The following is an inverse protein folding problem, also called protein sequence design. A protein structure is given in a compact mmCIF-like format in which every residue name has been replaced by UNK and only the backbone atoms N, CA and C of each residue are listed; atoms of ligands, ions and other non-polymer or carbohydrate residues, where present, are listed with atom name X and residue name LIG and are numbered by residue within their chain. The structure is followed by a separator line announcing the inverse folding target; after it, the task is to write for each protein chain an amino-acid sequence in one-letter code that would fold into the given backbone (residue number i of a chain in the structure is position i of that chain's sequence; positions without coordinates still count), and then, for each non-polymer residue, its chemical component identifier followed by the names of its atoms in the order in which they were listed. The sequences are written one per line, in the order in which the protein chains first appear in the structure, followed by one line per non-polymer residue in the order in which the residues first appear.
data_IF_655516041176
#
_entry.id   IF_655516041176
#
_cell.length_a   1.000
_cell.length_b   1.000
_cell.length_c   1.000
_cell.angle_alpha   90.00
_cell.angle_beta   90.00
_cell.angle_gamma   90.00
#
_symmetry.space_group_name_H-M   'P 1'
#
loop_
_entity.id
_entity.type
_entity.pdbx_description
1 polymer ?
#
# COMPACT_ATOMS: atom_id res chain seq x y z
N UNK A 1 21.62 -10.06 20.55
CA UNK A 1 20.74 -10.86 19.82
C UNK A 1 19.64 -9.58 19.97
N UNK A 2 19.48 -8.89 18.51
CA UNK A 2 18.16 -8.43 18.79
C UNK A 2 16.51 -9.06 18.53
N UNK A 3 16.05 -8.79 19.68
CA UNK A 3 14.55 -9.74 19.65
C UNK A 3 14.02 -9.85 18.09
N UNK A 4 13.62 -10.82 18.07
CA UNK A 4 12.73 -10.96 16.44
C UNK A 4 11.88 -9.79 16.64
N UNK A 5 11.86 -9.22 15.22
CA UNK A 5 11.11 -7.66 15.48
C UNK A 5 9.32 -8.24 14.91
N UNK A 6 8.51 -7.85 16.00
CA UNK A 6 7.16 -8.36 15.94
C UNK A 6 6.15 -8.36 15.13
N UNK A 7 4.68 -8.59 15.54
CA UNK A 7 3.87 -8.86 13.92
C UNK A 7 3.69 -7.33 13.71
N UNK A 8 3.88 -7.30 12.41
CA UNK A 8 3.37 -6.09 11.37
C UNK A 8 1.82 -5.38 10.46
N UNK A 9 1.75 -3.98 10.99
CA UNK A 9 0.69 -3.98 10.25
C UNK A 9 1.29 -3.14 8.70
N UNK A 10 0.72 -3.32 8.08
CA UNK A 10 0.94 -2.51 6.32
C UNK A 10 -0.20 -1.37 5.89
N UNK A 11 0.20 -0.56 5.58
CA UNK A 11 -0.64 0.43 5.33
C UNK A 11 -0.03 0.90 3.79
N UNK A 12 -0.50 0.29 2.62
CA UNK A 12 -0.12 0.42 1.25
C UNK A 12 -1.20 1.26 0.33
N UNK A 13 -0.67 2.02 -0.43
CA UNK A 13 -1.11 2.50 -1.61
C UNK A 13 -0.25 2.45 -3.39
N UNK A 14 -0.49 2.69 -4.12
CA UNK A 14 0.22 3.11 -5.21
C UNK A 14 1.32 4.14 -5.63
N UNK A 15 2.06 4.71 -5.83
CA UNK A 15 2.51 5.86 -6.40
C UNK A 15 2.20 6.41 -7.56
N UNK A 16 2.74 5.33 -8.73
CA UNK A 16 2.77 5.79 -9.88
C UNK A 16 1.36 6.30 -10.78
N UNK A 17 1.48 6.90 -11.73
CA UNK A 17 0.11 7.30 -12.41
C UNK A 17 0.11 6.23 -13.62
N UNK A 18 -1.15 6.51 -14.54
CA UNK A 18 -1.25 5.63 -15.57
C UNK A 18 -0.69 6.48 -16.56
N UNK A 19 0.51 5.92 -17.33
CA UNK A 19 0.81 6.69 -19.29
C UNK A 19 -0.76 6.71 -20.08
N UNK A 20 -1.03 7.74 -20.29
CA UNK A 20 -2.37 7.39 -20.94
C UNK A 20 -1.35 8.20 -22.14
N UNK A 21 -1.47 7.75 -23.63
CA UNK A 21 -0.76 8.41 -24.69
C UNK A 21 -1.78 9.90 -25.12
N UNK A 22 -0.94 10.86 -25.41
CA UNK A 22 -1.60 12.34 -25.58
C UNK A 22 -2.78 13.02 -24.35
N UNK A 23 -2.46 12.18 -23.01
CA UNK A 23 -3.13 12.73 -21.93
C UNK A 23 -2.22 13.13 -20.73
N UNK A 24 -2.69 14.20 -19.97
CA UNK A 24 -2.09 14.30 -19.10
C UNK A 24 -2.89 14.03 -17.62
N UNK A 25 -2.99 12.34 -17.25
CA UNK A 25 -3.59 11.97 -16.46
C UNK A 25 -2.91 12.28 -15.12
N UNK A 26 -3.20 12.68 -14.15
CA UNK A 26 -3.16 13.21 -12.91
C UNK A 26 -3.43 12.00 -11.76
N UNK A 27 -4.18 11.06 -12.09
CA UNK A 27 -4.20 10.19 -10.81
C UNK A 27 -4.74 10.52 -9.37
N UNK A 28 -5.67 11.34 -9.77
CA UNK A 28 -5.87 11.98 -8.20
C UNK A 28 -6.51 11.56 -7.33
N UNK A 29 -7.36 10.46 -7.65
CA UNK A 29 -7.90 9.66 -6.99
C UNK A 29 -6.93 8.26 -6.74
N UNK A 30 -6.05 7.89 -7.81
CA UNK A 30 -5.41 6.93 -8.19
C UNK A 30 -3.76 7.09 -8.60
N UNK A 31 -3.28 7.03 -7.07
CA UNK A 31 -3.68 7.17 -5.98
C UNK A 31 -3.26 8.31 -5.29
N UNK A 32 -3.02 9.55 -5.79
CA UNK A 32 -2.57 10.69 -5.41
C UNK A 32 -3.12 11.30 -4.03
N UNK A 33 -4.50 10.99 -3.38
CA UNK A 33 -5.07 11.30 -2.29
C UNK A 33 -4.61 10.14 -1.36
N UNK A 34 -4.67 9.09 -1.73
CA UNK A 34 -3.93 7.24 -1.06
C UNK A 34 -2.94 7.98 -0.56
N UNK A 35 -1.99 8.25 -0.97
CA UNK A 35 -0.78 8.47 -1.04
C UNK A 35 -0.23 9.65 0.16
N UNK A 36 -1.18 10.93 -0.13
CA UNK A 36 -1.35 11.94 0.45
C UNK A 36 -1.88 11.40 2.42
N UNK A 37 -2.97 10.71 2.19
CA UNK A 37 -3.54 10.01 3.59
C UNK A 37 -2.64 8.98 4.24
N UNK A 38 -1.73 8.44 3.45
CA UNK A 38 -0.70 7.30 4.66
C UNK A 38 0.23 8.12 4.72
N UNK A 39 0.63 9.42 4.38
CA UNK A 39 1.52 10.44 4.73
C UNK A 39 1.23 11.07 6.23
N UNK A 40 -0.05 11.49 5.71
CA UNK A 40 -0.67 12.24 6.99
C UNK A 40 -0.91 11.65 8.16
N UNK A 41 -1.06 9.82 7.97
CA UNK A 41 -1.25 8.88 9.12
C UNK A 41 -0.31 8.93 9.89
N UNK A 42 1.16 8.85 8.57
CA UNK A 42 2.39 8.79 9.48
C UNK A 42 3.09 9.81 10.35
N UNK A 43 2.32 11.32 9.78
CA UNK A 43 2.46 12.16 10.67
C UNK A 43 2.06 12.18 11.80
N UNK A 44 0.87 11.88 12.10
CA UNK A 44 0.29 11.93 13.11
C UNK A 44 0.43 10.47 14.15
N UNK A 45 0.93 9.66 13.68
CA UNK A 45 0.78 8.04 14.23
C UNK A 45 2.58 8.47 15.27
N UNK A 46 3.15 9.27 14.23
CA UNK A 46 4.47 9.38 14.61
C UNK A 46 4.90 10.69 16.01
N UNK A 47 3.59 11.27 16.13
CA UNK A 47 3.91 11.94 17.13
C UNK A 47 3.26 11.68 18.27
N UNK A 48 2.64 10.78 18.09
CA UNK A 48 1.17 9.82 19.26
C UNK A 48 1.52 9.00 19.35
N UNK A 49 2.97 8.26 19.25
CA UNK A 49 3.05 6.84 19.67
C UNK A 49 3.06 6.31 20.63
N UNK A 50 1.95 5.35 21.57
CA UNK A 50 2.13 5.10 22.91
C UNK A 50 3.35 4.70 23.36
N UNK A 51 3.96 4.92 24.26
CA UNK A 51 4.80 4.01 25.40
C UNK A 51 4.82 2.20 25.04
N UNK A 52 5.18 1.40 24.50
CA UNK A 52 5.17 0.17 24.72
C UNK A 52 4.41 -0.54 23.34
N UNK A 53 3.85 0.26 22.48
CA UNK A 53 3.44 -0.35 21.39
C UNK A 53 4.16 -1.30 20.30
N UNK A 54 4.60 -2.24 20.25
CA UNK A 54 5.52 -3.73 20.07
C UNK A 54 5.32 -4.35 18.57
N UNK A 55 3.96 -3.40 17.99
CA UNK A 55 3.80 -3.81 16.48
C UNK A 55 4.70 -2.97 15.65
N UNK A 56 5.14 -3.42 14.77
CA UNK A 56 5.49 -2.43 13.91
C UNK A 56 4.24 -1.89 12.57
N UNK A 57 4.79 -0.85 12.47
CA UNK A 57 3.68 -0.13 11.39
C UNK A 57 4.72 -0.07 10.34
N UNK A 58 4.22 -0.03 8.70
CA UNK A 58 5.00 -0.34 7.72
C UNK A 58 4.14 0.83 6.67
N UNK A 59 4.80 1.70 5.74
CA UNK A 59 4.38 2.23 5.01
C UNK A 59 4.68 1.74 3.42
N UNK A 60 3.37 1.32 2.81
CA UNK A 60 4.57 1.27 1.69
C UNK A 60 3.84 1.83 0.78
N UNK A 61 4.49 2.37 0.03
CA UNK A 61 4.46 2.93 -1.75
C UNK A 61 5.22 2.41 -3.02
N UNK A 62 3.84 1.74 -3.60
CA UNK A 62 3.95 0.55 -4.42
C UNK A 62 4.51 1.40 -5.52
N UNK A 63 5.45 0.81 -6.91
CA UNK A 63 5.33 1.72 -7.94
C UNK A 63 5.15 0.32 -9.17
N UNK A 64 4.95 0.94 -10.16
CA UNK A 64 4.63 0.30 -11.15
C UNK A 64 3.10 -0.39 -10.82
N UNK A 65 2.32 -0.11 -10.42
CA UNK A 65 0.89 -0.47 -10.38
C UNK A 65 0.38 -0.88 -11.84
N UNK A 66 0.21 0.44 -12.63
CA UNK A 66 -0.27 0.37 -13.64
C UNK A 66 0.84 -0.16 -15.09
N UNK A 67 -0.49 -0.55 -15.59
CA UNK A 67 -0.41 -1.55 -16.79
C UNK A 67 0.19 -0.26 -18.04
N UNK A 68 1.53 -0.96 -18.33
CA UNK A 68 2.26 0.28 -19.31
C UNK A 68 1.10 0.10 -20.91
N UNK A 69 0.82 -1.33 -21.13
CA UNK A 69 -0.31 -1.22 -22.07
C UNK A 69 -1.33 -1.66 -21.93
N UNK A 70 -1.74 -2.87 -21.16
CA UNK A 70 -2.63 -3.94 -21.32
C UNK A 70 -2.60 -5.11 -20.36
N UNK A 71 -3.85 -4.03 -19.07
CA UNK A 71 -3.67 -5.26 -17.67
C UNK A 71 -3.26 -6.56 -17.49
N UNK A 72 -2.51 -7.32 -17.53
CA UNK A 72 -2.17 -8.27 -17.38
C UNK A 72 -1.54 -8.91 -16.17
N UNK A 73 -1.21 -10.77 -16.20
CA UNK A 73 -0.76 -11.05 -15.52
C UNK A 73 1.17 -10.14 -15.44
N UNK A 74 1.56 -10.01 -16.56
CA UNK A 74 2.75 -9.63 -16.29
C UNK A 74 3.50 -8.37 -17.04
N UNK A 75 2.14 -7.38 -16.86
CA UNK A 75 1.95 -5.72 -17.14
C UNK A 75 0.99 -5.11 -16.46
N UNK A 76 1.00 -5.04 -15.09
CA UNK A 76 0.91 -5.13 -13.44
C UNK A 76 1.29 -5.15 -12.85
N UNK A 77 1.76 -4.60 -11.51
CA UNK A 77 1.79 -4.50 -10.15
C UNK A 77 3.35 -5.24 -9.96
N UNK A 78 3.99 -4.56 -10.71
CA UNK A 78 5.35 -4.85 -10.90
C UNK A 78 6.06 -4.24 -9.71
N UNK A 79 5.86 -2.92 -8.95
CA UNK A 79 6.28 -3.38 -7.72
C UNK A 79 6.09 -4.21 -6.25
N UNK A 80 4.86 -4.45 -6.40
CA UNK A 80 4.53 -4.98 -5.50
C UNK A 80 4.48 -6.85 -5.67
N UNK A 81 4.75 -7.15 -6.87
CA UNK A 81 5.08 -8.43 -7.63
C UNK A 81 6.51 -8.16 -6.53
N UNK A 82 7.45 -7.65 -6.81
CA UNK A 82 9.17 -8.03 -6.43
C UNK A 82 9.00 -7.60 -4.98
N UNK A 83 8.07 -6.70 -4.50
CA UNK A 83 8.42 -6.84 -2.83
C UNK A 83 7.60 -8.09 -2.26
N UNK A 84 6.45 -8.58 -3.06
CA UNK A 84 6.21 -9.80 -2.21
C UNK A 84 7.02 -11.07 -2.11
N UNK A 85 7.87 -11.56 -3.35
CA UNK A 85 8.83 -11.88 -3.70
C UNK A 85 10.14 -11.59 -2.57
N UNK A 86 10.83 -10.80 -2.25
CA UNK A 86 11.66 -10.26 -1.66
C UNK A 86 11.61 -10.41 -0.30
N UNK A 87 10.31 -9.39 0.18
CA UNK A 87 9.94 -10.30 1.63
C UNK A 87 9.13 -11.78 1.82
N UNK A 88 9.13 -12.72 1.30
CA UNK A 88 8.89 -13.94 1.45
C UNK A 88 10.64 -14.53 1.56
N UNK A 89 11.46 -14.19 0.71
CA UNK A 89 13.18 -14.63 1.02
C UNK A 89 13.79 -14.34 2.50
N UNK A 90 13.33 -12.80 3.05
CA UNK A 90 13.61 -12.48 4.04
C UNK A 90 12.70 -12.60 4.99
N UNK A 91 11.90 -13.39 4.88
CA UNK A 91 11.22 -13.95 6.32
C UNK A 91 10.19 -12.77 6.62
N UNK A 92 10.00 -11.51 5.68
CA UNK A 92 8.65 -10.71 6.59
C UNK A 92 7.71 -10.80 5.89
N UNK A 93 7.05 -11.44 4.87
CA UNK A 93 5.94 -11.78 4.72
C UNK A 93 5.21 -12.58 5.78
N UNK A 94 5.53 -13.82 6.43
CA UNK A 94 5.07 -14.58 7.42
C UNK A 94 4.27 -13.38 8.93
N UNK A 95 5.28 -12.18 9.05
CA UNK A 95 5.26 -11.46 9.58
C UNK A 95 3.96 -10.15 9.41
N UNK A 96 3.10 -10.17 8.60
CA UNK A 96 1.98 -8.89 7.55
C UNK A 96 1.10 -10.11 8.09
N UNK A 97 0.31 -8.97 9.59
CA UNK A 97 -1.13 -10.06 9.85
C UNK A 97 -1.96 -8.77 8.90
N UNK A 98 -1.77 -7.93 8.09
CA UNK A 98 -3.23 -7.29 7.51
C UNK A 98 -2.42 -5.68 6.69
N UNK A 99 -2.54 -6.48 5.22
CA UNK A 99 -2.46 -5.24 4.38
C UNK A 99 -3.64 -4.66 4.12
N UNK A 100 -3.54 -3.28 4.44
CA UNK A 100 -4.71 -2.34 3.97
C UNK A 100 -3.97 -1.54 3.04
N UNK A 101 -4.85 -1.82 1.63
CA UNK A 101 -4.59 -1.39 0.72
C UNK A 101 -5.44 -0.33 0.11
N UNK A 102 -4.53 1.13 0.22
CA UNK A 102 -6.06 2.13 -0.02
C UNK A 102 -5.28 2.70 -1.77
N UNK A 103 -6.77 2.65 -2.51
CA UNK A 103 -7.06 2.75 -3.40
C UNK A 103 -8.70 3.66 -4.22
N UNK A 104 -8.41 4.20 -5.03
CA UNK A 104 -9.51 4.78 -5.95
C UNK A 104 -10.46 5.98 -4.72
N UNK A 105 -9.46 6.27 -3.88
CA UNK A 105 -10.02 7.57 -2.84
C UNK A 105 -10.01 8.69 -3.19
N UNK A 106 -10.83 9.39 -2.89
CA UNK A 106 -10.91 11.22 -3.05
C UNK A 106 -12.35 11.52 -3.55
N UNK A 107 -12.79 10.61 -4.08
CA UNK A 107 -14.28 10.81 -4.95
C UNK A 107 -15.22 11.05 -3.67
N UNK A 108 -16.56 12.17 -3.61
CA UNK A 108 -17.66 11.99 -3.42
C UNK A 108 -18.13 10.89 -2.64
N UNK A 109 -18.54 10.67 -1.74
CA UNK A 109 -19.93 9.34 -1.11
C UNK A 109 -18.91 8.01 -1.54
N UNK A 110 -17.75 7.27 -1.31
CA UNK A 110 -17.12 6.03 -1.82
C UNK A 110 -18.44 5.12 -0.47
N UNK A 111 -18.32 3.69 -1.55
CA UNK A 111 -18.59 2.39 -1.08
C UNK A 111 -17.49 2.02 -0.82
N UNK A 112 -17.42 1.95 0.38
CA UNK A 112 -16.61 0.87 0.80
C UNK A 112 -16.62 -0.49 1.48
N UNK A 113 -17.28 -1.39 0.67
CA UNK A 113 -17.70 -2.96 0.72
C UNK A 113 -16.35 -3.59 1.52
N UNK A 114 -16.65 -4.78 2.16
CA UNK A 114 -16.31 -5.55 2.59
C UNK A 114 -15.50 -6.93 1.37
N UNK A 115 -14.50 -6.98 1.13
CA UNK A 115 -13.97 -7.44 0.15
C UNK A 115 -13.16 -8.99 1.01
N UNK A 116 -13.23 -9.02 2.29
CA UNK A 116 -12.91 -10.51 2.92
C UNK A 116 -14.07 -10.76 3.42
N UNK A 117 -14.27 -12.15 3.15
CA UNK A 117 -15.11 -13.07 3.31
C UNK A 117 -15.21 -13.58 4.67
N UNK A 118 -16.21 -13.47 5.88
CA UNK A 118 -16.45 -13.92 6.96
C UNK A 118 -15.76 -15.31 7.06
N UNK A 119 -15.09 -15.75 7.68
CA UNK A 119 -14.30 -17.01 8.34
C UNK A 119 -14.84 -17.37 9.25
#
# INVERSE_FOLDING_TARGET
GTAPAGPCLVLAAHYDSLDLPGCEFLGATDAVVPVALLLKIGETLGAARPPGYQRDLKLVFFDGEEALRSWSRTDSLYGSRRLAQDWDREGVLPRVELLVLLDLLGAPRPAIPCAVPET
#
